data_IF_697205914770
#
_entry.id   IF_697205914770
#
_cell.length_a   1.000
_cell.length_b   1.000
_cell.length_c   1.000
_cell.angle_alpha   90.00
_cell.angle_beta   90.00
_cell.angle_gamma   90.00
#
_symmetry.space_group_name_H-M   'P 1'
#
loop_
_entity.id
_entity.type
_entity.pdbx_description
1 polymer ?
#
# COMPACT_ATOMS: atom_id res chain seq x y z
N UNK A 1 18.07 20.45 -0.42
CA UNK A 1 18.16 19.65 0.88
C UNK A 1 19.89 19.21 0.43
N UNK A 2 20.58 18.71 1.67
CA UNK A 2 21.92 18.04 1.96
C UNK A 2 21.84 17.05 1.54
N UNK A 3 22.31 16.43 0.75
CA UNK A 3 22.29 14.76 0.53
C UNK A 3 23.49 14.30 1.51
N UNK A 4 23.27 13.35 2.36
CA UNK A 4 23.24 13.01 3.33
C UNK A 4 24.64 12.11 2.67
N UNK A 5 26.17 11.93 3.40
CA UNK A 5 26.57 11.41 3.26
C UNK A 5 26.44 10.26 3.00
N UNK A 6 26.80 9.36 1.59
CA UNK A 6 26.90 7.72 1.29
C UNK A 6 25.51 7.39 1.17
N UNK A 7 24.32 8.43 0.54
CA UNK A 7 22.87 8.33 0.16
C UNK A 7 23.48 8.22 -1.31
N UNK A 8 22.27 7.01 -1.86
CA UNK A 8 21.84 6.14 -3.35
C UNK A 8 21.20 7.10 -3.80
N UNK A 9 22.00 7.91 -4.86
CA UNK A 9 21.32 8.41 -6.20
C UNK A 9 20.23 7.85 -6.94
N UNK A 10 18.82 8.31 -7.29
CA UNK A 10 18.33 7.88 -8.38
C UNK A 10 17.90 8.87 -9.01
N UNK A 11 17.36 8.85 -10.06
CA UNK A 11 16.49 9.87 -10.85
C UNK A 11 15.72 9.21 -11.65
N UNK A 12 14.77 10.50 -12.10
CA UNK A 12 13.38 10.11 -12.75
C UNK A 12 12.94 11.12 -13.35
N UNK A 13 13.01 10.71 -15.00
CA UNK A 13 12.96 11.51 -15.70
C UNK A 13 11.40 11.48 -16.65
N UNK A 14 10.50 12.34 -16.39
CA UNK A 14 8.98 12.44 -17.43
C UNK A 14 8.44 14.29 -17.39
N UNK A 15 7.73 13.56 -18.46
CA UNK A 15 7.51 15.47 -18.99
C UNK A 15 6.42 15.89 -17.99
N UNK A 16 7.16 16.84 -17.56
CA UNK A 16 6.75 17.24 -15.73
C UNK A 16 5.44 18.53 -16.01
N UNK A 17 5.10 18.67 -17.10
CA UNK A 17 3.99 19.83 -17.05
C UNK A 17 2.35 18.89 -17.44
N UNK A 18 2.87 17.41 -18.36
CA UNK A 18 2.02 16.92 -18.90
C UNK A 18 1.09 16.08 -17.99
N UNK A 19 0.04 15.59 -18.14
CA UNK A 19 -0.77 15.33 -16.73
C UNK A 19 -0.42 13.84 -17.03
N UNK A 20 -0.58 13.04 -15.77
CA UNK A 20 0.08 11.58 -15.23
C UNK A 20 -1.61 10.79 -15.40
N UNK A 21 -1.40 9.45 -15.10
CA UNK A 21 -2.80 8.81 -14.98
C UNK A 21 -3.41 9.09 -13.96
N UNK A 22 -3.04 10.16 -12.95
CA UNK A 22 -3.80 10.20 -11.82
C UNK A 22 -4.60 12.00 -11.91
N UNK A 23 -4.55 12.28 -13.10
CA UNK A 23 -5.22 13.51 -13.36
C UNK A 23 -4.76 14.75 -12.99
N UNK A 24 -3.26 14.32 -12.49
CA UNK A 24 -2.45 15.73 -12.47
C UNK A 24 -1.42 16.02 -12.45
N UNK A 25 -0.68 16.85 -12.64
CA UNK A 25 0.71 16.64 -13.34
C UNK A 25 1.98 15.69 -12.74
N UNK A 26 3.04 15.25 -13.66
CA UNK A 26 4.09 14.32 -13.69
C UNK A 26 4.75 14.92 -12.25
N UNK A 27 4.97 15.98 -12.62
CA UNK A 27 5.59 17.17 -11.70
C UNK A 27 5.61 16.73 -9.74
N UNK A 28 4.00 17.03 -9.61
CA UNK A 28 2.85 16.61 -8.59
C UNK A 28 3.22 15.00 -8.14
N UNK A 29 3.12 14.47 -8.91
CA UNK A 29 3.57 13.00 -9.07
C UNK A 29 4.59 12.73 -7.99
N UNK A 30 5.90 13.24 -9.22
CA UNK A 30 6.94 12.64 -9.17
C UNK A 30 7.79 13.26 -7.44
N UNK A 31 7.19 14.12 -7.26
CA UNK A 31 7.62 15.25 -5.91
C UNK A 31 7.11 14.64 -4.92
N UNK A 32 5.92 13.97 -4.58
CA UNK A 32 5.23 13.30 -3.83
C UNK A 32 5.81 12.25 -3.64
N UNK A 33 6.31 11.36 -4.94
CA UNK A 33 7.42 9.93 -4.76
C UNK A 33 8.21 10.32 -4.24
N UNK A 34 9.06 10.92 -4.40
CA UNK A 34 10.47 11.60 -3.88
C UNK A 34 10.44 11.43 -2.05
N UNK A 35 9.13 12.26 -1.84
CA UNK A 35 8.85 12.36 -0.43
C UNK A 35 8.07 11.02 -0.01
N UNK A 36 7.65 10.45 -0.56
CA UNK A 36 7.50 9.12 0.32
C UNK A 36 8.54 8.21 0.15
N UNK A 37 9.32 8.17 -0.73
CA UNK A 37 10.77 6.83 -1.18
C UNK A 37 11.41 7.68 0.04
N UNK A 38 11.67 9.29 0.59
CA UNK A 38 13.05 9.41 1.34
C UNK A 38 11.93 9.30 3.19
N UNK A 39 11.00 9.05 2.81
CA UNK A 39 10.41 8.54 4.54
C UNK A 39 10.54 6.92 4.23
N UNK A 40 10.12 5.94 3.44
CA UNK A 40 10.39 4.51 2.93
C UNK A 40 11.70 4.11 3.25
N UNK A 41 12.62 4.83 2.77
CA UNK A 41 14.09 4.48 2.59
C UNK A 41 15.14 5.85 2.54
N UNK A 42 15.48 6.54 4.16
CA UNK A 42 16.09 7.45 3.96
C UNK A 42 17.67 7.65 3.27
N UNK A 43 18.11 6.52 2.80
CA UNK A 43 19.56 6.46 2.24
C UNK A 43 19.42 6.56 1.18
N UNK A 44 17.96 6.73 0.58
CA UNK A 44 17.57 6.88 -0.90
C UNK A 44 17.07 8.23 -1.42
N UNK A 45 18.02 9.30 -2.75
CA UNK A 45 17.04 10.22 -3.10
C UNK A 45 16.57 10.13 -4.31
N UNK A 46 15.98 10.82 -4.71
CA UNK A 46 15.47 10.58 -5.90
C UNK A 46 15.11 12.21 -6.67
N UNK A 47 16.12 12.32 -7.68
CA UNK A 47 16.08 13.65 -8.51
C UNK A 47 15.20 13.50 -9.60
N UNK A 48 14.26 14.44 -9.56
CA UNK A 48 13.04 14.19 -10.34
C UNK A 48 13.66 15.66 -12.00
N UNK A 49 13.54 15.02 -13.08
CA UNK A 49 14.08 15.82 -14.36
C UNK A 49 12.78 16.06 -14.86
N UNK A 50 12.85 17.17 -16.31
CA UNK A 50 12.23 16.93 -17.03
C UNK A 50 12.49 16.27 -18.19
N UNK A 51 12.05 15.88 -18.97
CA UNK A 51 11.89 15.12 -20.35
C UNK A 51 11.94 16.38 -21.39
N UNK A 52 11.69 17.40 -21.43
CA UNK A 52 12.20 18.51 -21.84
C UNK A 52 13.76 18.94 -21.96
N UNK A 53 14.41 18.52 -21.04
CA UNK A 53 15.61 18.83 -20.85
C UNK A 53 16.61 17.91 -22.26
N UNK A 54 15.92 17.22 -22.38
CA UNK A 54 16.76 16.58 -23.50
C UNK A 54 16.66 17.73 -24.45
N UNK A 55 16.24 18.03 -25.14
CA UNK A 55 16.54 18.76 -26.18
C UNK A 55 17.04 20.30 -26.21
N UNK A 56 17.59 21.17 -25.35
CA UNK A 56 18.45 22.37 -25.49
C UNK A 56 20.38 21.59 -24.69
N UNK A 57 20.90 22.16 -25.16
CA UNK A 57 22.15 21.96 -25.68
C UNK A 57 22.65 21.48 -24.35
N UNK A 58 22.59 22.89 -23.39
CA UNK A 58 23.23 23.05 -21.92
C UNK A 58 22.30 22.00 -20.90
N UNK A 59 21.12 22.49 -20.97
CA UNK A 59 20.03 21.47 -20.48
C UNK A 59 20.75 19.91 -20.71
N UNK A 60 20.85 19.55 -21.47
CA UNK A 60 21.12 17.80 -22.21
C UNK A 60 22.33 17.28 -21.54
N UNK A 61 23.36 18.20 -21.30
CA UNK A 61 24.86 18.18 -20.86
C UNK A 61 24.16 18.03 -19.07
N UNK A 62 24.01 18.89 -18.75
CA UNK A 62 23.60 18.46 -17.38
C UNK A 62 22.50 17.54 -16.96
N UNK A 63 21.63 17.02 -17.73
CA UNK A 63 20.58 15.96 -17.50
C UNK A 63 21.61 14.60 -17.78
N UNK A 64 22.39 14.44 -18.46
CA UNK A 64 23.65 13.45 -18.65
C UNK A 64 24.69 13.53 -17.96
N UNK A 65 25.00 14.15 -17.20
CA UNK A 65 25.88 14.61 -15.94
C UNK A 65 25.18 13.72 -14.93
N UNK A 66 24.00 14.63 -14.69
CA UNK A 66 22.52 13.62 -13.50
C UNK A 66 23.04 12.46 -13.83
N UNK A 67 22.32 11.56 -15.01
CA UNK A 67 22.46 10.34 -15.08
C UNK A 67 23.71 9.64 -14.38
N UNK A 68 24.68 10.48 -14.56
CA UNK A 68 25.49 9.59 -15.00
C UNK A 68 26.42 9.39 -13.41
N UNK A 69 25.85 10.49 -12.35
CA UNK A 69 25.83 10.53 -11.18
C UNK A 69 24.73 9.78 -10.36
N UNK A 70 23.69 8.85 -11.00
CA UNK A 70 22.72 8.36 -10.41
C UNK A 70 23.11 6.43 -10.45
N UNK A 71 22.27 6.37 -9.54
CA UNK A 71 23.00 4.47 -9.22
C UNK A 71 21.72 3.97 -10.22
N UNK A 72 20.22 4.39 -10.56
CA UNK A 72 19.66 4.09 -11.63
C UNK A 72 18.88 4.82 -11.70
N UNK A 73 18.05 5.22 -13.29
CA UNK A 73 17.71 5.87 -13.73
C UNK A 73 15.97 5.46 -13.92
N UNK A 74 14.72 5.99 -14.32
CA UNK A 74 13.51 5.62 -14.45
C UNK A 74 13.53 6.70 -15.72
N UNK A 75 12.76 6.24 -16.69
CA UNK A 75 11.57 7.57 -17.97
C UNK A 75 10.37 7.24 -17.66
N UNK A 76 9.28 7.78 -17.16
CA UNK A 76 8.11 7.43 -17.26
C UNK A 76 7.05 8.48 -17.96
N UNK A 77 6.29 7.72 -18.85
CA UNK A 77 5.33 8.55 -19.27
C UNK A 77 5.60 9.62 -21.30
N UNK A 78 6.86 9.56 -20.96
CA UNK A 78 7.69 10.19 -22.22
C UNK A 78 6.63 9.62 -23.71
N UNK A 79 5.42 9.92 -24.18
CA UNK A 79 4.77 9.51 -25.57
C UNK A 79 5.30 10.20 -26.58
N UNK A 80 5.96 11.25 -26.34
CA UNK A 80 5.97 12.03 -28.00
C UNK A 80 8.02 11.20 -28.42
N UNK A 81 7.80 10.77 -30.00
CA UNK A 81 8.77 10.28 -30.06
C UNK A 81 10.21 11.36 -30.62
N UNK A 82 9.86 12.50 -30.75
CA UNK A 82 10.82 12.61 -30.68
C UNK A 82 12.15 13.09 -29.54
N UNK A 83 11.18 13.84 -28.62
CA UNK A 83 11.90 13.71 -26.79
C UNK A 83 12.55 12.33 -26.86
N UNK A 84 11.68 11.04 -27.20
CA UNK A 84 12.47 9.71 -26.49
C UNK A 84 13.14 9.53 -27.43
N UNK A 85 13.50 9.94 -28.49
CA UNK A 85 14.90 10.06 -29.56
C UNK A 85 16.03 10.53 -29.00
N UNK A 86 15.64 11.52 -28.53
CA UNK A 86 16.72 12.90 -27.73
C UNK A 86 17.11 12.35 -26.42
N UNK A 87 16.50 11.19 -25.52
CA UNK A 87 16.52 10.84 -24.12
C UNK A 87 17.22 9.56 -24.50
N UNK A 88 16.99 8.21 -25.29
CA UNK A 88 17.54 7.26 -25.50
C UNK A 88 18.83 7.06 -25.10
N UNK A 89 20.03 8.07 -25.98
CA UNK A 89 21.04 8.29 -26.16
C UNK A 89 21.28 8.65 -24.66
N UNK A 90 21.07 9.03 -24.03
CA UNK A 90 21.36 10.15 -22.59
C UNK A 90 21.63 8.97 -21.66
N UNK A 91 20.09 8.08 -21.73
CA UNK A 91 20.50 7.13 -20.87
C UNK A 91 21.23 5.78 -21.11
N UNK A 92 22.36 5.78 -21.61
CA UNK A 92 23.66 5.20 -21.68
C UNK A 92 24.97 5.67 -20.39
N UNK A 93 24.38 7.11 -20.12
CA UNK A 93 25.19 7.36 -19.13
C UNK A 93 24.62 6.79 -17.59
N UNK A 94 23.45 6.60 -17.30
CA UNK A 94 23.31 5.38 -16.39
C UNK A 94 23.69 3.93 -16.03
N UNK A 95 23.85 3.02 -14.94
CA UNK A 95 24.12 1.69 -15.28
C UNK A 95 23.07 0.71 -14.90
N UNK A 96 21.85 1.75 -14.74
CA UNK A 96 20.60 0.88 -14.67
C UNK A 96 19.47 2.25 -15.16
N UNK A 97 19.11 1.91 -16.61
CA UNK A 97 18.11 2.87 -16.82
C UNK A 97 16.46 1.99 -17.14
N UNK A 98 15.15 2.25 -16.78
CA UNK A 98 14.50 1.94 -17.37
C UNK A 98 12.80 2.71 -17.71
N UNK A 99 13.13 2.92 -19.00
CA UNK A 99 11.96 3.00 -19.61
C UNK A 99 10.33 2.64 -19.66
N UNK A 100 9.25 3.46 -18.65
CA UNK A 100 7.87 3.01 -18.71
C UNK A 100 7.09 3.81 -19.29
N UNK A 101 5.90 2.93 -20.08
CA UNK A 101 4.63 3.62 -20.67
C UNK A 101 5.29 4.83 -21.48
N UNK A 102 6.55 4.52 -22.25
CA UNK A 102 7.10 5.36 -22.93
C UNK A 102 7.27 5.12 -25.06
N UNK A 103 7.87 5.96 -26.05
CA UNK A 103 7.58 5.27 -26.94
C UNK A 103 8.50 4.81 -27.14
N UNK A 104 8.18 3.97 -28.23
CA UNK A 104 9.28 2.84 -28.89
C UNK A 104 10.78 3.40 -29.27
N UNK A 105 11.60 4.68 -29.23
CA UNK A 105 12.96 4.88 -29.61
C UNK A 105 13.57 4.49 -27.56
N UNK A 106 12.73 4.76 -26.75
CA UNK A 106 13.21 4.55 -25.67
C UNK A 106 13.27 2.96 -24.66
N UNK A 107 12.00 2.46 -25.27
CA UNK A 107 11.93 1.20 -25.17
C UNK A 107 13.17 0.28 -25.02
N UNK A 108 13.25 0.19 -26.29
CA UNK A 108 15.27 -0.42 -26.58
C UNK A 108 16.34 0.10 -26.03
N UNK A 109 16.35 1.55 -24.95
CA UNK A 109 17.55 2.00 -23.84
C UNK A 109 16.95 1.34 -22.84
N UNK A 110 16.64 0.11 -22.70
CA UNK A 110 16.41 -0.27 -21.30
C UNK A 110 17.75 -0.97 -21.21
N UNK A 111 18.00 -0.40 -19.80
CA UNK A 111 19.49 -1.49 -19.41
C UNK A 111 19.90 -1.49 -17.90
N UNK A 112 20.10 -2.94 -17.34
CA UNK A 112 19.84 -3.29 -16.11
C UNK A 112 21.89 -3.31 -15.43
N UNK A 113 22.23 -2.97 -14.83
CA UNK A 113 23.99 -3.00 -14.38
C UNK A 113 24.36 -2.74 -15.77
N UNK A 114 24.33 -1.83 -16.15
CA UNK A 114 25.12 -1.64 -18.06
C UNK A 114 24.75 -2.88 -18.79
N UNK A 115 23.82 -3.94 -18.79
CA UNK A 115 23.50 -4.91 -20.07
C UNK A 115 22.07 -4.44 -20.11
N UNK A 116 22.13 -4.32 -21.91
CA UNK A 116 21.58 -4.38 -22.83
C UNK A 116 20.19 -5.32 -22.19
N UNK A 117 18.78 -4.94 -22.18
CA UNK A 117 17.52 -6.21 -22.03
C UNK A 117 17.17 -6.00 -23.54
N UNK A 118 17.40 -7.04 -24.57
CA UNK A 118 17.19 -6.92 -25.57
C UNK A 118 17.64 -8.00 -26.52
N UNK A 119 18.85 -7.92 -26.42
CA UNK A 119 20.32 -8.19 -27.30
C UNK A 119 20.23 -10.12 -27.25
N UNK A 120 19.22 -10.58 -26.59
CA UNK A 120 19.24 -11.97 -26.48
C UNK A 120 18.33 -12.57 -27.20
N UNK A 121 17.24 -11.93 -28.11
CA UNK A 121 16.24 -12.41 -28.83
C UNK A 121 16.51 -12.34 -30.42
N UNK A 122 16.76 -11.31 -30.61
CA UNK A 122 16.03 -10.49 -32.25
C UNK A 122 17.70 -10.87 -33.21
N UNK A 123 19.27 -10.65 -32.73
CA UNK A 123 20.53 -10.52 -33.39
C UNK A 123 20.52 -12.16 -34.78
N UNK A 124 20.71 -11.98 -35.70
CA UNK A 124 20.85 -13.04 -36.90
C UNK A 124 22.16 -13.68 -36.01
N UNK A 125 21.46 -15.26 -34.98
CA UNK A 125 22.38 -16.10 -34.76
C UNK A 125 23.44 -16.56 -35.44
N UNK A 126 24.54 -16.22 -35.06
CA UNK A 126 25.76 -16.56 -36.17
C UNK A 126 25.98 -18.08 -35.81
N UNK A 127 25.41 -18.39 -34.33
CA UNK A 127 25.51 -19.83 -33.85
C UNK A 127 24.54 -21.20 -34.05
N UNK A 128 24.53 -21.89 -34.55
CA UNK A 128 23.04 -22.72 -34.60
C UNK A 128 22.94 -23.26 -33.26
N UNK A 129 23.80 -23.74 -32.45
CA UNK A 129 24.06 -24.54 -31.27
C UNK A 129 23.39 -23.56 -30.05
N UNK A 130 23.68 -22.14 -30.47
CA UNK A 130 23.13 -21.28 -29.70
C UNK A 130 21.80 -21.72 -28.73
N UNK A 131 21.02 -22.07 -29.42
CA UNK A 131 19.51 -22.93 -28.59
C UNK A 131 19.97 -23.53 -27.34
N UNK A 132 20.70 -24.66 -28.40
CA UNK A 132 21.13 -25.72 -27.13
C UNK A 132 21.97 -25.54 -26.16
N UNK A 133 23.10 -24.41 -25.99
CA UNK A 133 23.56 -23.84 -25.45
C UNK A 133 22.77 -23.22 -24.40
N UNK A 134 22.16 -22.31 -24.59
CA UNK A 134 21.22 -22.04 -23.45
C UNK A 134 20.25 -23.13 -22.87
N UNK A 135 20.13 -23.73 -23.29
CA UNK A 135 19.16 -24.92 -22.79
C UNK A 135 20.34 -25.55 -21.33
N UNK A 136 21.01 -25.69 -21.70
CA UNK A 136 22.41 -26.72 -21.05
C UNK A 136 22.49 -25.78 -20.22
N UNK A 137 23.03 -24.32 -20.51
CA UNK A 137 23.57 -23.29 -19.17
C UNK A 137 22.65 -22.23 -19.34
N UNK A 138 21.68 -22.08 -18.63
CA UNK A 138 20.69 -21.38 -18.79
C UNK A 138 21.62 -19.95 -18.04
N UNK A 139 21.10 -18.39 -18.81
CA UNK A 139 21.47 -17.47 -18.50
C UNK A 139 20.48 -17.07 -16.93
N UNK A 140 20.97 -17.59 -15.90
CA UNK A 140 19.97 -17.32 -14.67
C UNK A 140 20.21 -15.63 -14.68
N UNK A 141 20.87 -14.39 -14.68
CA UNK A 141 20.86 -13.83 -14.72
C UNK A 141 20.30 -12.65 -15.70
N UNK A 142 19.87 -13.26 -16.61
CA UNK A 142 18.99 -13.09 -17.79
C UNK A 142 17.38 -13.03 -17.85
N UNK A 143 17.32 -14.23 -16.54
CA UNK A 143 16.21 -14.55 -16.02
C UNK A 143 15.33 -13.77 -14.68
N UNK A 144 16.41 -13.52 -14.05
CA UNK A 144 16.33 -12.37 -13.04
C UNK A 144 16.17 -11.15 -13.17
N UNK A 145 16.48 -11.10 -14.46
CA UNK A 145 16.57 -9.61 -14.70
C UNK A 145 14.91 -8.68 -15.75
N UNK A 146 14.94 -10.16 -16.43
CA UNK A 146 13.57 -10.17 -17.05
C UNK A 146 12.25 -10.37 -15.97
N UNK A 147 12.30 -10.89 -14.83
CA UNK A 147 11.67 -11.01 -13.33
C UNK A 147 11.55 -9.86 -13.12
N UNK A 148 12.34 -9.08 -12.72
CA UNK A 148 12.39 -7.89 -12.21
C UNK A 148 12.04 -6.49 -13.35
N UNK A 149 12.27 -6.66 -14.62
CA UNK A 149 11.27 -5.84 -15.12
C UNK A 149 9.78 -5.82 -15.28
N UNK A 150 9.46 -7.31 -15.18
CA UNK A 150 7.80 -7.76 -15.16
C UNK A 150 7.18 -6.93 -14.10
N UNK A 151 8.27 -7.06 -12.68
CA UNK A 151 7.89 -6.43 -11.51
C UNK A 151 7.45 -5.45 -11.89
N UNK A 152 8.49 -4.36 -12.52
CA UNK A 152 8.61 -3.04 -12.50
C UNK A 152 7.50 -2.75 -13.36
N UNK A 153 7.41 -3.29 -14.40
CA UNK A 153 6.37 -2.98 -15.16
C UNK A 153 4.62 -2.89 -15.08
N UNK A 154 4.28 -4.32 -13.92
CA UNK A 154 3.29 -4.67 -13.22
C UNK A 154 2.89 -3.42 -12.58
N UNK A 155 3.93 -2.93 -11.66
CA UNK A 155 3.90 -1.72 -10.50
C UNK A 155 3.63 -0.51 -11.28
N UNK A 156 3.97 -0.22 -11.91
CA UNK A 156 3.47 0.56 -13.33
C UNK A 156 2.37 0.94 -14.04
N UNK A 157 1.69 -0.66 -14.31
CA UNK A 157 0.74 -0.38 -14.75
C UNK A 157 -0.97 -0.36 -14.04
N UNK A 158 -0.52 -0.67 -12.57
CA UNK A 158 -0.77 -0.24 -11.27
C UNK A 158 -1.71 1.19 -10.91
N UNK A 159 -0.73 1.66 -11.77
CA UNK A 159 -1.35 3.46 -11.48
C UNK A 159 -1.45 3.67 -9.97
N UNK A 160 -0.85 3.08 -9.51
CA UNK A 160 -1.11 3.33 -7.81
C UNK A 160 0.25 4.44 -7.31
N UNK A 161 0.09 4.97 -6.42
CA UNK A 161 1.31 6.15 -6.13
C UNK A 161 2.22 5.68 -5.14
N UNK A 162 2.04 4.22 -4.50
CA UNK A 162 2.33 3.19 -3.41
C UNK A 162 3.54 2.81 -4.77
N UNK A 163 2.89 2.02 -5.95
CA UNK A 163 3.59 1.02 -6.54
C UNK A 163 4.53 2.21 -7.52
N UNK A 164 4.82 3.44 -7.71
CA UNK A 164 5.52 3.73 -8.10
C UNK A 164 7.10 4.41 -7.00
N UNK A 165 6.55 4.37 -6.03
CA UNK A 165 7.49 4.35 -5.03
C UNK A 165 8.54 2.77 -5.15
N UNK A 166 7.62 1.89 -4.98
CA UNK A 166 8.10 0.55 -5.09
C UNK A 166 9.14 0.31 -6.18
N UNK A 167 8.59 1.15 -7.78
CA UNK A 167 9.50 0.61 -8.82
C UNK A 167 11.07 0.95 -8.44
N UNK A 168 11.13 2.34 -7.82
CA UNK A 168 12.45 2.51 -7.23
C UNK A 168 12.90 1.50 -6.16
N UNK A 169 12.31 1.29 -5.06
CA UNK A 169 12.56 -0.03 -3.91
C UNK A 169 13.44 -0.99 -4.75
N UNK A 170 12.58 -1.44 -5.68
CA UNK A 170 12.61 -3.27 -6.04
C UNK A 170 13.92 -3.21 -6.89
N UNK A 171 14.11 -1.77 -8.09
CA UNK A 171 15.52 -1.70 -8.44
C UNK A 171 16.31 -0.94 -7.66
N UNK A 172 16.39 -0.84 -6.59
CA UNK A 172 17.51 -0.41 -5.67
C UNK A 172 18.01 -2.21 -5.27
N UNK A 173 17.26 -2.49 -4.47
CA UNK A 173 17.51 -3.96 -4.17
C UNK A 173 17.62 -4.87 -5.29
N UNK A 174 17.22 -5.12 -6.38
CA UNK A 174 18.00 -5.30 -7.00
C UNK A 174 19.63 -5.48 -7.51
N UNK A 175 19.63 -4.11 -7.96
CA UNK A 175 20.95 -3.64 -8.53
C UNK A 175 21.96 -3.18 -7.47
N UNK A 176 21.70 -2.05 -6.55
CA UNK A 176 22.11 -1.50 -5.55
C UNK A 176 22.69 -2.07 -4.74
N UNK A 177 21.62 -2.55 -3.28
CA UNK A 177 21.78 -2.32 -2.30
C UNK A 177 20.61 -3.16 -1.77
N UNK A 178 20.26 -4.33 -0.75
CA UNK A 178 18.88 -4.94 -0.51
C UNK A 178 18.47 -3.71 0.51
N UNK A 179 16.62 -3.83 0.10
CA UNK A 179 16.19 -2.97 0.76
C UNK A 179 15.36 -3.37 1.59
N UNK A 180 14.73 -3.03 3.37
CA UNK A 180 14.28 -4.08 4.06
C UNK A 180 12.64 -3.88 3.49
N UNK A 181 12.37 -2.69 2.85
CA UNK A 181 11.02 -2.17 2.77
C UNK A 181 10.28 -3.74 1.38
N UNK A 182 11.12 -3.92 0.58
CA UNK A 182 10.55 -4.93 -0.72
C UNK A 182 11.37 -6.25 -0.03
N UNK A 183 12.30 -5.89 0.46
CA UNK A 183 13.31 -7.84 0.27
C UNK A 183 12.32 -8.78 1.23
N UNK A 184 11.16 -8.60 1.74
CA UNK A 184 10.51 -9.96 2.64
C UNK A 184 9.63 -10.22 1.33
N UNK A 185 9.00 -9.01 0.22
CA UNK A 185 8.32 -10.01 -0.72
C UNK A 185 8.95 -10.54 -1.51
N UNK A 186 10.53 -10.40 -1.67
CA UNK A 186 11.03 -11.02 -2.84
C UNK A 186 11.51 -12.59 -2.01
N UNK A 187 11.72 -12.44 -0.54
CA UNK A 187 12.46 -13.62 0.56
C UNK A 187 10.84 -14.61 0.28
N UNK A 188 9.37 -14.41 -0.12
CA UNK A 188 8.03 -14.69 0.20
C UNK A 188 8.28 -15.60 -1.36
N UNK A 189 7.98 -15.01 -2.58
CA UNK A 189 8.09 -15.06 -3.73
C UNK A 189 9.41 -16.31 -4.10
N UNK A 190 10.87 -15.60 -3.13
CA UNK A 190 11.81 -16.88 -3.50
C UNK A 190 11.85 -17.96 -2.51
N UNK A 191 10.69 -18.31 -1.97
CA UNK A 191 10.83 -19.40 -1.08
C UNK A 191 11.72 -20.75 -0.85
N UNK A 192 12.85 -21.23 -0.49
CA UNK A 192 13.40 -21.96 -0.93
C UNK A 192 13.00 -23.33 -0.26
N UNK A 193 13.91 -24.31 -0.45
CA UNK A 193 13.62 -25.81 0.33
C UNK A 193 13.78 -25.33 1.79
N UNK A 194 14.37 -24.73 2.30
CA UNK A 194 13.97 -24.39 3.72
C UNK A 194 12.39 -24.48 4.31
N UNK A 195 11.79 -23.48 3.57
CA UNK A 195 10.54 -23.05 3.74
C UNK A 195 9.93 -24.07 3.57
N UNK A 196 9.64 -24.63 2.94
CA UNK A 196 8.93 -25.76 2.07
C UNK A 196 9.16 -26.87 3.27
N UNK A 197 10.75 -27.23 3.71
CA UNK A 197 10.42 -28.12 4.89
C UNK A 197 9.60 -28.04 6.17
N UNK A 198 10.18 -26.82 6.22
CA UNK A 198 9.05 -26.21 7.49
C UNK A 198 7.77 -26.23 7.05
N UNK A 199 7.05 -26.20 5.93
CA UNK A 199 5.98 -26.22 5.63
C UNK A 199 5.06 -27.13 5.94
N UNK A 200 5.75 -27.88 5.22
CA UNK A 200 5.92 -29.91 4.93
C UNK A 200 5.62 -30.14 6.78
N UNK A 201 6.68 -30.07 7.07
CA UNK A 201 7.40 -30.82 8.60
C UNK A 201 6.58 -30.42 9.86
N UNK A 202 6.11 -28.98 9.83
CA UNK A 202 5.16 -27.89 10.67
C UNK A 202 4.04 -28.38 10.96
N UNK A 203 3.12 -28.12 9.26
CA UNK A 203 2.05 -27.54 9.32
C UNK A 203 1.34 -28.72 8.06
N UNK A 204 2.05 -29.68 7.78
CA UNK A 204 1.37 -30.77 6.57
C UNK A 204 -0.08 -31.06 6.58
N UNK A 205 -0.64 -31.03 8.07
CA UNK A 205 -2.10 -31.23 8.17
C UNK A 205 -2.71 -30.51 7.68
N UNK A 206 -2.43 -29.21 7.44
CA UNK A 206 -3.89 -28.01 7.88
C UNK A 206 -3.07 -28.13 6.44
N UNK A 207 -2.06 -27.89 5.39
CA UNK A 207 -1.67 -27.91 4.20
C UNK A 207 -2.98 -28.98 3.21
N UNK A 208 -2.58 -30.49 4.08
CA UNK A 208 -3.14 -31.49 3.45
C UNK A 208 -4.73 -30.80 3.50
N UNK A 209 -5.52 -30.65 4.39
CA UNK A 209 -6.61 -30.16 4.66
C UNK A 209 -7.42 -28.84 3.52
N UNK A 210 -6.39 -28.37 3.58
CA UNK A 210 -6.71 -26.96 2.43
C UNK A 210 -6.78 -27.03 1.41
N UNK A 211 -5.26 -27.90 0.83
CA UNK A 211 -5.85 -28.03 -0.78
C UNK A 211 -6.30 -29.22 -0.78
N UNK A 212 -6.89 -29.87 -0.30
CA UNK A 212 -7.87 -31.07 -0.58
C UNK A 212 -9.51 -30.26 -0.74
N UNK A 213 -9.46 -29.11 0.05
CA UNK A 213 -10.99 -28.38 0.14
C UNK A 213 -10.67 -27.73 -0.86
N UNK A 214 -12.11 -27.86 -2.20
CA UNK A 214 -11.92 -27.13 -3.07
C UNK A 214 -11.91 -25.39 -2.81
N UNK A 215 -12.79 -24.92 -1.87
CA UNK A 215 -12.78 -23.36 -1.54
C UNK A 215 -11.46 -22.93 -1.12
N UNK A 216 -10.70 -23.51 -0.20
CA UNK A 216 -9.44 -23.46 0.42
C UNK A 216 -8.43 -23.54 -0.72
N UNK A 217 -8.27 -24.49 -1.70
CA UNK A 217 -7.44 -24.76 -2.68
C UNK A 217 -7.79 -23.50 -3.79
N UNK A 218 -9.13 -23.13 -3.88
CA UNK A 218 -9.33 -21.86 -4.85
C UNK A 218 -8.49 -20.42 -4.35
N UNK A 219 -8.43 -20.39 -3.01
CA UNK A 219 -8.09 -19.57 -2.31
C UNK A 219 -6.00 -18.94 -3.12
N UNK A 220 -5.63 -20.56 -2.51
CA UNK A 220 -4.54 -20.42 -2.57
C UNK A 220 -4.24 -20.14 -4.24
N UNK A 221 -5.12 -20.63 -4.83
CA UNK A 221 -4.57 -20.78 -6.77
C UNK A 221 -4.76 -19.16 -6.74
N UNK A 222 -5.62 -18.47 -6.49
CA UNK A 222 -5.90 -16.67 -6.42
C UNK A 222 -4.74 -16.22 -5.45
N UNK A 223 -4.00 -16.88 -4.65
CA UNK A 223 -3.35 -15.91 -3.79
C UNK A 223 -1.77 -15.55 -4.69
N UNK A 224 -1.80 -16.95 -5.35
CA UNK A 224 -0.51 -17.45 -6.03
C UNK A 224 -0.63 -16.39 -7.72
N UNK A 225 -1.61 -16.63 -7.48
CA UNK A 225 -2.07 -15.34 -9.15
C UNK A 225 -1.81 -14.30 -8.93
N UNK A 226 -1.43 -13.55 -7.47
CA UNK A 226 -1.58 -11.69 -7.20
C UNK A 226 0.10 -11.56 -7.72
N UNK A 227 -0.11 -10.36 -8.08
CA UNK A 227 1.37 -9.88 -8.45
C UNK A 227 2.33 -9.58 -7.69
N UNK A 228 3.53 -8.60 -7.63
CA UNK A 228 4.30 -8.36 -6.33
C UNK A 228 3.67 -6.79 -5.89
N UNK A 229 3.81 -7.59 -4.56
CA UNK A 229 2.83 -6.12 -3.49
C UNK A 229 1.39 -6.12 -3.76
N UNK A 230 0.96 -6.70 -4.55
CA UNK A 230 -0.67 -6.10 -4.63
C UNK A 230 -1.49 -6.58 -3.42
N UNK A 231 -1.36 -5.58 -2.71
CA UNK A 231 -2.39 -5.97 -1.51
C UNK A 231 -3.98 -6.03 -1.84
N UNK A 232 -4.38 -5.30 -2.48
CA UNK A 232 -5.88 -5.15 -3.46
C UNK A 232 -6.07 -6.97 -3.90
N UNK A 233 -5.18 -7.11 -5.04
CA UNK A 233 -5.84 -8.81 -5.11
C UNK A 233 -5.57 -9.88 -3.95
N UNK A 234 -4.58 -9.73 -3.23
CA UNK A 234 -4.25 -10.39 -1.68
C UNK A 234 -5.71 -10.50 -0.96
N UNK A 235 -5.75 -9.42 -1.24
CA UNK A 235 -7.46 -8.99 0.17
C UNK A 235 -8.21 -9.51 -0.41
N UNK A 236 -8.80 -9.42 -1.79
CA UNK A 236 -10.22 -9.55 -2.31
C UNK A 236 -9.80 -10.94 -2.75
N UNK A 237 -8.34 -11.73 -3.18
CA UNK A 237 -8.78 -13.29 -3.15
C UNK A 237 -9.22 -14.03 -1.41
N UNK A 238 -8.74 -13.73 -0.25
CA UNK A 238 -8.98 -13.87 1.25
C UNK A 238 -10.13 -13.78 1.05
N UNK A 239 -10.93 -12.72 0.80
CA UNK A 239 -12.15 -12.22 1.69
C UNK A 239 -13.13 -12.89 1.12
N UNK A 240 -12.93 -13.25 -0.59
CA UNK A 240 -13.68 -14.31 -1.64
C UNK A 240 -13.89 -15.24 -0.73
N UNK A 241 -12.90 -15.99 -0.42
CA UNK A 241 -12.88 -17.28 -0.40
C UNK A 241 -12.53 -17.75 1.06
N UNK A 242 -13.06 -16.80 2.15
CA UNK A 242 -12.68 -16.93 3.72
C UNK A 242 -13.45 -18.22 4.03
N UNK A 243 -12.36 -18.66 4.47
CA UNK A 243 -13.19 -20.17 5.46
C UNK A 243 -12.05 -20.50 6.51
N UNK A 244 -12.67 -21.41 7.58
CA UNK A 244 -11.55 -21.87 8.45
C UNK A 244 -10.79 -22.61 8.35
N UNK A 245 -10.46 -22.93 6.94
CA UNK A 245 -9.53 -23.99 6.56
C UNK A 245 -7.89 -23.24 6.08
N UNK A 246 -8.56 -21.54 5.29
CA UNK A 246 -7.45 -21.30 4.93
C UNK A 246 -6.97 -20.13 6.18
N UNK A 247 -7.53 -20.25 7.28
CA UNK A 247 -7.11 -19.52 8.23
C UNK A 247 -6.03 -20.63 9.35
N UNK A 248 -6.60 -21.43 9.49
CA UNK A 248 -5.85 -22.72 10.17
C UNK A 248 -4.48 -22.32 9.20
N UNK A 249 -4.56 -23.03 7.80
CA UNK A 249 -3.34 -22.94 7.19
C UNK A 249 -2.36 -21.59 7.13
N UNK A 250 -3.21 -20.97 7.05
CA UNK A 250 -2.16 -19.14 7.51
C UNK A 250 -1.75 -19.43 9.06
N UNK A 251 -3.03 -19.52 9.99
CA UNK A 251 -2.10 -19.36 10.92
C UNK A 251 -0.66 -20.29 11.11
N UNK A 252 -1.34 -21.42 10.77
CA UNK A 252 0.30 -22.49 11.43
C UNK A 252 1.17 -21.78 10.15
N UNK A 253 1.20 -21.44 8.91
CA UNK A 253 2.21 -21.54 8.45
C UNK A 253 2.98 -20.21 8.21
N UNK A 254 2.29 -19.07 8.76
CA UNK A 254 2.59 -17.67 8.38
C UNK A 254 3.01 -16.85 9.89
N UNK A 255 2.07 -17.45 10.66
CA UNK A 255 1.81 -17.00 12.10
C UNK A 255 2.85 -17.53 13.24
N UNK A 256 2.31 -19.04 13.07
CA UNK A 256 2.64 -19.28 14.20
C UNK A 256 3.94 -20.20 13.93
N UNK A 257 4.22 -20.18 12.87
CA UNK A 257 5.66 -20.91 12.57
C UNK A 257 6.36 -19.97 11.48
N UNK A 258 5.99 -19.35 10.69
CA UNK A 258 6.90 -17.95 10.27
C UNK A 258 7.72 -19.30 8.88
N UNK A 259 7.00 -19.95 8.41
CA UNK A 259 8.38 -21.08 7.71
C UNK A 259 8.93 -19.98 6.24
N UNK A 260 8.54 -18.99 6.04
CA UNK A 260 9.27 -18.30 5.57
C UNK A 260 10.21 -17.25 6.09
N UNK A 261 9.92 -16.61 7.51
CA UNK A 261 11.26 -16.26 8.07
C UNK A 261 10.89 -14.40 7.57
N UNK A 262 9.41 -14.09 7.33
CA UNK A 262 9.01 -12.97 7.13
C UNK A 262 8.82 -12.11 8.36
N UNK A 263 9.58 -10.68 8.05
CA UNK A 263 9.18 -9.31 9.18
C UNK A 263 8.66 -8.15 8.65
N UNK A 264 7.89 -7.50 9.35
CA UNK A 264 7.60 -6.18 8.87
C UNK A 264 7.61 -5.51 10.29
N UNK A 265 7.70 -4.29 9.73
CA UNK A 265 7.47 -3.17 11.23
C UNK A 265 6.57 -1.80 10.78
N UNK A 266 5.69 -1.54 11.84
CA UNK A 266 4.79 -0.70 11.58
C UNK A 266 5.44 0.95 11.14
N UNK A 267 5.17 1.24 10.62
CA UNK A 267 6.13 2.45 9.68
C UNK A 267 5.30 3.75 10.26
N UNK A 268 6.43 4.29 11.16
CA UNK A 268 6.37 5.22 12.27
C UNK A 268 6.41 6.57 10.99
N UNK A 269 6.44 6.75 10.12
CA UNK A 269 6.84 8.10 9.19
C UNK A 269 6.14 7.77 7.81
N UNK A 270 5.06 8.99 7.12
CA UNK A 270 5.06 10.14 8.22
C UNK A 270 4.45 9.89 9.58
N UNK A 271 4.72 10.90 10.62
CA UNK A 271 4.46 10.86 11.87
C UNK A 271 2.94 11.89 12.25
N UNK A 272 2.45 11.67 11.68
CA UNK A 272 1.35 13.06 11.79
C UNK A 272 0.91 13.56 13.66
N UNK A 273 0.62 14.36 13.53
CA UNK A 273 0.39 14.75 14.99
C UNK A 273 -1.31 14.13 15.36
N UNK A 274 -1.21 13.83 16.46
CA UNK A 274 -3.02 13.39 16.88
C UNK A 274 -3.58 15.06 17.03
N UNK A 275 -4.74 14.92 17.25
CA UNK A 275 -5.89 16.39 17.20
C UNK A 275 -5.46 16.37 19.04
N UNK A 276 -4.96 17.36 19.87
CA UNK A 276 -5.36 17.94 21.14
C UNK A 276 -5.61 18.54 22.00
N UNK A 277 -7.08 19.29 21.05
CA UNK A 277 -7.70 20.28 21.37
C UNK A 277 -9.26 19.90 20.67
N UNK A 278 -10.49 19.81 21.14
CA UNK A 278 -11.54 20.05 21.01
C UNK A 278 -12.78 20.64 21.85
N UNK A 279 -13.37 21.56 20.79
CA UNK A 279 -14.33 22.81 21.11
C UNK A 279 -13.66 23.35 22.56
N UNK A 280 -12.44 24.06 21.96
CA UNK A 280 -11.67 24.72 22.35
C UNK A 280 -10.90 24.01 24.19
N UNK A 281 -11.39 23.11 24.31
CA UNK A 281 -10.96 22.13 25.48
C UNK A 281 -9.74 20.79 25.43
N UNK A 282 -8.78 20.93 26.12
CA UNK A 282 -7.72 19.73 26.12
C UNK A 282 -8.33 18.46 25.82
N UNK A 283 -7.96 17.49 24.83
CA UNK A 283 -8.09 16.27 24.51
C UNK A 283 -7.76 15.31 26.00
N UNK A 284 -8.95 14.67 26.21
CA UNK A 284 -8.23 13.55 27.23
C UNK A 284 -8.60 12.34 26.43
N UNK A 285 -8.21 10.94 27.61
CA UNK A 285 -8.52 9.39 26.52
C UNK A 285 -9.87 9.28 26.76
N UNK A 286 -10.82 9.83 27.85
CA UNK A 286 -11.99 9.81 27.43
C UNK A 286 -12.70 10.16 26.32
N UNK A 287 -12.29 11.69 25.99
CA UNK A 287 -12.62 12.71 25.25
C UNK A 287 -12.66 11.73 23.95
N UNK A 288 -11.34 11.12 23.52
CA UNK A 288 -10.79 10.63 22.28
C UNK A 288 -11.20 9.32 22.07
N UNK A 289 -11.87 8.43 22.78
CA UNK A 289 -12.54 7.65 22.68
C UNK A 289 -14.15 8.00 22.39
N UNK A 290 -14.72 8.75 23.17
CA UNK A 290 -16.02 9.72 22.61
C UNK A 290 -15.96 9.86 21.07
N UNK A 291 -14.69 10.50 20.67
CA UNK A 291 -14.38 11.12 19.15
C UNK A 291 -14.89 9.84 18.63
N UNK A 292 -14.30 8.47 18.75
CA UNK A 292 -14.24 7.33 17.81
C UNK A 292 -15.52 7.09 17.96
N UNK A 293 -16.29 6.93 19.34
CA UNK A 293 -17.59 6.26 19.22
C UNK A 293 -18.66 6.63 18.24
N UNK A 294 -18.25 8.26 18.32
CA UNK A 294 -19.05 9.12 17.60
C UNK A 294 -20.50 8.88 17.66
N UNK A 295 -21.16 8.46 16.02
CA UNK A 295 -22.67 8.49 16.68
C UNK A 295 -23.37 7.50 16.95
N UNK A 296 -22.43 6.49 17.72
CA UNK A 296 -23.04 5.26 18.06
C UNK A 296 -24.19 4.75 19.34
N UNK A 297 -25.63 5.08 18.97
CA UNK A 297 -26.59 5.40 19.87
C UNK A 297 -26.64 4.29 21.11
N UNK A 298 -25.92 3.25 21.12
CA UNK A 298 -26.18 2.35 22.33
C UNK A 298 -24.73 2.13 23.14
N UNK A 299 -23.68 3.13 22.86
CA UNK A 299 -23.05 3.40 24.04
C UNK A 299 -23.38 4.15 25.06
N UNK A 300 -23.85 4.10 26.39
CA UNK A 300 -24.31 4.74 27.25
C UNK A 300 -23.26 5.18 28.17
N UNK A 301 -22.08 4.67 27.89
CA UNK A 301 -20.42 5.29 28.48
C UNK A 301 -20.14 6.51 27.89
N UNK A 302 -20.70 6.90 26.65
CA UNK A 302 -19.81 8.41 25.99
C UNK A 302 -20.81 9.17 26.88
N UNK A 303 -19.77 10.56 26.83
CA UNK A 303 -20.13 11.72 27.31
C UNK A 303 -20.74 12.47 25.84
N UNK A 304 -20.72 12.11 24.92
CA UNK A 304 -21.41 12.46 23.68
C UNK A 304 -22.59 11.97 23.68
N UNK A 305 -23.20 10.79 24.77
CA UNK A 305 -24.13 10.48 24.02
C UNK A 305 -25.51 11.22 24.65
N UNK A 306 -25.64 12.19 25.25
CA UNK A 306 -27.07 12.67 25.80
C UNK A 306 -27.10 13.71 24.29
N UNK A 307 -25.81 14.52 24.24
CA UNK A 307 -25.96 15.38 22.59
C UNK A 307 -26.59 14.88 21.52
N UNK A 308 -26.15 13.23 21.34
CA UNK A 308 -26.57 12.55 20.18
C UNK A 308 -27.91 11.96 20.17
N UNK A 309 -28.68 12.06 21.41
CA UNK A 309 -29.49 11.23 21.80
C UNK A 309 -30.92 11.54 20.83
N UNK A 310 -31.48 10.22 20.27
CA UNK A 310 -32.94 11.37 19.20
C UNK A 310 -31.89 11.08 17.52
N UNK A 311 -30.53 11.20 17.65
CA UNK A 311 -30.05 11.05 16.18
C UNK A 311 -28.77 10.74 16.04
N UNK A 312 -28.72 9.75 17.22
CA UNK A 312 -27.38 8.43 17.39
C UNK A 312 -27.88 7.47 16.25
N UNK A 313 -26.92 6.84 15.59
CA UNK A 313 -27.18 5.43 14.51
C UNK A 313 -26.62 4.20 15.11
N UNK A 314 -27.01 3.33 14.65
CA UNK A 314 -26.34 1.92 14.53
C UNK A 314 -25.13 1.49 14.71
N UNK A 315 -23.86 2.98 14.53
CA UNK A 315 -22.85 2.65 13.82
C UNK A 315 -22.04 4.37 14.70
N UNK A 316 -20.87 3.56 14.76
CA UNK A 316 -20.08 5.22 15.05
C UNK A 316 -19.55 5.86 13.69
N UNK A 317 -19.72 5.56 12.69
CA UNK A 317 -18.96 6.15 11.47
C UNK A 317 -19.01 5.51 10.00
N UNK A 318 -19.76 6.06 9.25
CA UNK A 318 -19.64 5.98 7.64
C UNK A 318 -18.28 6.28 7.05
N UNK A 319 -17.40 5.25 6.34
CA UNK A 319 -16.29 5.96 5.91
C UNK A 319 -17.01 6.65 4.37
N UNK A 320 -16.34 7.69 3.99
CA UNK A 320 -17.44 8.85 2.91
C UNK A 320 -15.83 8.59 1.29
N UNK A 321 -14.24 8.33 2.26
CA UNK A 321 -12.87 7.71 1.42
C UNK A 321 -11.70 7.50 1.96
N UNK A 322 -10.73 6.83 1.39
CA UNK A 322 -9.64 6.71 2.29
C UNK A 322 -8.94 6.57 1.54
N UNK A 323 -7.33 5.99 1.79
CA UNK A 323 -5.83 5.91 0.83
C UNK A 323 -6.31 5.05 0.67
N UNK A 324 -5.86 3.68 1.63
CA UNK A 324 -5.54 1.94 1.17
C UNK A 324 -6.56 1.49 0.09
N UNK A 325 -5.84 1.32 -0.94
CA UNK A 325 -7.08 0.93 -1.55
C UNK A 325 -7.56 -0.79 -1.30
N UNK A 326 -6.63 -1.39 -0.58
CA UNK A 326 -6.97 -2.73 -0.26
C UNK A 326 -7.77 -2.96 0.98
N UNK A 327 -7.74 -1.83 2.06
CA UNK A 327 -8.59 -1.56 3.10
C UNK A 327 -9.70 -1.12 3.30
N UNK A 328 -9.51 0.45 2.51
CA UNK A 328 -10.56 1.73 2.42
C UNK A 328 -11.51 1.85 1.66
N UNK A 329 -11.51 1.02 0.76
CA UNK A 329 -12.40 1.49 -0.67
C UNK A 329 -13.51 -0.07 -0.61
N UNK A 330 -14.07 -0.27 0.65
CA UNK A 330 -14.92 -1.36 0.32
C UNK A 330 -16.08 -0.53 0.18
N UNK A 331 -17.17 -0.70 -0.29
CA UNK A 331 -18.66 -0.23 -0.36
C UNK A 331 -19.37 -0.58 1.00
N UNK A 332 -20.06 0.56 1.22
CA UNK A 332 -20.17 0.31 2.55
C UNK A 332 -19.93 -0.21 4.00
N UNK A 333 -18.95 0.76 4.06
CA UNK A 333 -17.68 0.50 4.92
C UNK A 333 -17.99 1.51 6.24
N UNK A 334 -18.92 0.47 7.36
CA UNK A 334 -19.37 1.27 8.86
C UNK A 334 -18.05 0.82 9.34
N UNK A 335 -17.99 1.75 10.71
CA UNK A 335 -17.11 1.94 11.68
C UNK A 335 -17.95 1.31 12.96
N UNK A 336 -17.53 0.46 13.81
CA UNK A 336 -17.81 0.49 15.25
C UNK A 336 -16.86 0.27 16.07
N UNK A 337 -17.26 1.64 17.17
CA UNK A 337 -15.91 1.66 18.01
C UNK A 337 -17.17 1.76 19.70
N UNK A 338 -16.64 0.66 20.47
CA UNK A 338 -17.48 0.72 21.85
C UNK A 338 -16.36 0.49 22.98
N UNK A 339 -17.09 0.89 23.91
CA UNK A 339 -15.67 0.81 25.52
C UNK A 339 -15.90 -0.60 25.31
N UNK A 340 -14.83 -1.51 26.24
CA UNK A 340 -15.47 -2.93 26.69
C UNK A 340 -15.69 -2.77 28.02
N UNK A 341 -15.70 -3.82 28.89
CA UNK A 341 -15.93 -3.79 29.99
C UNK A 341 -14.61 -3.76 30.97
N UNK A 342 -13.52 -3.52 30.48
CA UNK A 342 -12.10 -2.97 30.83
C UNK A 342 -12.05 -1.18 31.27
N UNK A 343 -11.79 -0.64 31.84
CA UNK A 343 -11.01 0.33 32.33
C UNK A 343 -9.93 1.09 30.82
N UNK A 344 -10.70 1.68 30.29
CA UNK A 344 -9.49 1.98 28.77
C UNK A 344 -9.25 0.92 27.68
N UNK A 345 -10.20 -0.37 27.84
CA UNK A 345 -10.19 -0.77 26.80
C UNK A 345 -11.30 -0.81 25.66
N UNK A 346 -11.21 -0.52 24.63
CA UNK A 346 -11.88 -0.53 23.88
C UNK A 346 -12.21 -2.01 22.55
N UNK A 347 -13.26 -1.59 21.73
CA UNK A 347 -13.79 -2.94 20.80
C UNK A 347 -13.53 -2.00 19.00
N UNK A 348 -13.47 -2.17 18.32
CA UNK A 348 -13.64 -1.98 17.05
C UNK A 348 -13.96 -3.08 16.40
N UNK A 349 -15.15 -2.74 15.30
CA UNK A 349 -15.67 -3.74 14.24
C UNK A 349 -16.01 -2.89 13.17
N UNK A 350 -15.13 -2.89 12.22
CA UNK A 350 -15.14 -2.42 10.56
C UNK A 350 -16.20 -3.33 10.44
N UNK A 351 -17.26 -3.06 9.86
CA UNK A 351 -18.50 -3.73 9.02
C UNK A 351 -18.28 -3.30 7.42
N UNK A 352 -17.93 -3.81 6.64
CA UNK A 352 -18.08 -3.36 5.12
C UNK A 352 -18.23 -4.72 4.05
N UNK A 353 -18.88 -4.24 3.33
CA UNK A 353 -19.11 -5.61 2.05
C UNK A 353 -18.18 -5.68 0.74
N UNK A 354 -18.24 -6.95 0.31
CA UNK A 354 -16.97 -7.10 -0.38
C UNK A 354 -17.63 -7.41 -1.80
N UNK A 355 -17.04 -7.03 -3.15
CA UNK A 355 -17.19 -7.84 -4.16
C UNK A 355 -16.45 -8.74 -4.40
N UNK A 356 -17.06 -10.29 -4.55
CA UNK A 356 -15.95 -11.65 -4.24
C UNK A 356 -15.91 -11.36 -5.84
N UNK A 357 -14.86 -12.30 -6.29
CA UNK A 357 -14.48 -12.19 -7.34
C UNK A 357 -15.23 -12.89 -8.34
N UNK A 358 -16.59 -13.58 -7.86
CA UNK A 358 -17.38 -13.84 -8.72
C UNK A 358 -18.59 -13.33 -8.95
N UNK A 359 -18.17 -11.99 -8.27
CA UNK A 359 -19.34 -10.79 -8.53
C UNK A 359 -20.14 -11.23 -7.54
N UNK A 360 -20.26 -11.05 -6.02
CA UNK A 360 -21.11 -11.60 -4.94
C UNK A 360 -20.86 -10.53 -4.37
N UNK A 361 -21.78 -10.03 -3.84
CA UNK A 361 -21.72 -9.08 -2.55
C UNK A 361 -21.78 -9.67 -1.17
N UNK A 362 -20.72 -9.38 0.06
CA UNK A 362 -20.66 -10.42 0.83
C UNK A 362 -20.40 -9.16 2.05
N UNK A 363 -20.96 -9.24 3.08
CA UNK A 363 -20.55 -8.72 4.32
C UNK A 363 -19.62 -9.55 5.02
N UNK A 364 -18.50 -8.47 5.51
CA UNK A 364 -16.93 -8.97 6.29
C UNK A 364 -17.26 -8.11 7.63
N UNK A 365 -16.95 -8.56 8.34
CA UNK A 365 -16.83 -7.99 9.97
C UNK A 365 -15.25 -8.33 10.47
N UNK A 366 -14.73 -7.38 10.79
CA UNK A 366 -13.48 -8.28 11.75
C UNK A 366 -13.70 -7.21 13.20
N UNK A 367 -12.87 -8.00 14.00
CA UNK A 367 -13.17 -7.77 15.50
C UNK A 367 -11.23 -7.11 16.08
N UNK A 368 -11.37 -6.01 16.50
CA UNK A 368 -10.33 -5.61 16.85
C UNK A 368 -9.80 -4.84 18.38
N UNK A 369 -9.16 -5.41 18.98
CA UNK A 369 -9.39 -5.29 20.59
C UNK A 369 -8.42 -3.97 20.51
N UNK A 370 -8.75 -2.89 20.72
CA UNK A 370 -8.31 -1.09 21.24
C UNK A 370 -7.89 -0.92 22.63
N UNK A 371 -6.80 -0.24 22.63
CA UNK A 371 -5.61 -0.10 23.42
C UNK A 371 -5.58 1.49 23.67
N UNK A 372 -5.50 2.56 24.23
CA UNK A 372 -5.14 3.81 24.24
C UNK A 372 -3.21 3.73 24.30
N UNK A 373 -3.25 4.45 23.34
CA UNK A 373 -1.48 4.87 23.10
C UNK A 373 -1.52 5.50 24.58
N UNK A 374 0.42 6.28 24.28
CA UNK A 374 0.68 6.83 25.50
C UNK A 374 0.06 8.13 25.14
N UNK A 375 -0.36 9.19 24.28
CA UNK A 375 -1.45 10.48 24.22
C UNK A 375 -2.30 10.12 23.76
N UNK A 376 -3.48 10.60 24.31
CA UNK A 376 -4.76 11.42 24.33
C UNK A 376 -4.75 11.83 22.47
N UNK A 377 -5.44 10.92 21.79
CA UNK A 377 -6.05 10.70 20.50
C UNK A 377 -4.78 10.05 19.76
N UNK A 378 -4.33 9.18 20.39
CA UNK A 378 -3.56 7.99 20.30
C UNK A 378 -4.14 6.49 19.97
N UNK A 379 -3.93 5.24 19.34
CA UNK A 379 -4.20 4.14 19.86
C UNK A 379 -3.64 3.12 19.07
N UNK A 380 -3.71 1.89 19.81
CA UNK A 380 -2.78 0.59 19.36
C UNK A 380 -4.49 -0.19 19.30
N UNK A 381 -4.66 -0.78 18.25
CA UNK A 381 -4.98 -1.80 17.48
C UNK A 381 -4.60 -2.89 17.17
N UNK A 382 -5.19 -4.19 17.48
CA UNK A 382 -4.88 -5.65 17.26
C UNK A 382 -5.51 -6.37 16.94
N UNK A 383 -5.61 -7.56 15.77
CA UNK A 383 -6.43 -8.56 15.44
C UNK A 383 -5.65 -9.75 14.59
N UNK A 384 -6.73 -10.63 15.59
CA UNK A 384 -6.23 -11.98 14.35
C UNK A 384 -7.21 -12.21 13.32
N UNK A 385 -6.90 -12.02 12.42
CA UNK A 385 -7.71 -12.04 10.53
C UNK A 385 -6.82 -13.22 9.26
N UNK A 386 -7.75 -13.79 9.14
CA UNK A 386 -7.48 -14.84 8.49
C UNK A 386 -6.14 -15.58 8.97
N UNK A 387 -6.02 -16.04 10.32
CA UNK A 387 -4.80 -16.71 10.56
C UNK A 387 -3.33 -15.71 10.54
N UNK A 388 -3.49 -14.37 10.34
CA UNK A 388 -2.25 -13.40 10.27
C UNK A 388 -2.70 -12.77 11.08
N UNK A 389 -1.70 -11.77 12.26
CA UNK A 389 -1.97 -10.85 12.79
C UNK A 389 -1.77 -9.97 12.48
N UNK A 390 -2.34 -8.38 12.79
CA UNK A 390 -2.01 -7.64 12.44
C UNK A 390 -2.06 -6.81 13.79
N UNK A 391 -1.00 -5.55 13.95
CA UNK A 391 -0.93 -4.28 14.89
C UNK A 391 -0.90 -3.56 14.00
N UNK A 392 -1.79 -2.24 14.81
CA UNK A 392 -1.65 -1.08 13.99
C UNK A 392 -1.69 0.12 15.07
N UNK A 393 -1.44 1.25 14.67
CA UNK A 393 -1.21 2.69 15.40
C UNK A 393 -2.69 3.32 14.76
N UNK A 394 -3.02 3.99 15.83
CA UNK A 394 -4.39 5.04 15.04
C UNK A 394 -4.00 6.34 15.31
N UNK A 395 -4.26 7.58 14.67
CA UNK A 395 -4.40 8.66 15.26
C UNK A 395 -5.95 9.36 15.21
N UNK A 396 -6.21 10.31 15.52
CA UNK A 396 -7.52 10.72 15.36
C UNK A 396 -6.62 12.10 14.74
N UNK A 397 -6.81 12.46 13.52
CA UNK A 397 -6.10 13.64 13.07
C UNK A 397 -6.55 14.95 13.08
N UNK A 398 -8.16 14.85 13.08
CA UNK A 398 -9.25 15.82 13.51
C UNK A 398 -10.66 15.32 13.32
N UNK A 399 -11.30 16.05 13.81
CA UNK A 399 -13.19 16.21 13.94
C UNK A 399 -13.53 17.23 14.37
N UNK A 400 -14.87 17.38 12.91
CA UNK A 400 -15.40 18.53 13.47
C UNK A 400 -16.01 18.53 14.82
N UNK A 401 -16.42 19.94 15.20
CA UNK A 401 -17.02 20.29 16.41
C UNK A 401 -18.65 19.14 16.84
N UNK A 402 -19.17 19.18 15.77
CA UNK A 402 -20.36 19.08 15.47
C UNK A 402 -20.59 17.23 15.11
N UNK A 403 -19.38 16.95 14.98
CA UNK A 403 -19.38 15.48 14.46
C UNK A 403 -19.49 15.42 13.32
N UNK A 404 -19.42 16.19 12.49
CA UNK A 404 -19.77 16.21 10.52
C UNK A 404 -18.85 15.29 10.51
N UNK A 405 -18.05 15.41 10.58
CA UNK A 405 -16.71 14.32 10.01
C UNK A 405 -15.61 14.11 11.11
N UNK A 406 -15.05 13.09 10.83
CA UNK A 406 -13.46 13.12 11.67
C UNK A 406 -12.64 12.28 10.56
N UNK A 407 -11.49 12.62 10.64
CA UNK A 407 -10.03 12.14 9.88
C UNK A 407 -9.57 11.05 10.87
N UNK A 408 -9.21 10.06 10.85
CA UNK A 408 -8.48 9.22 11.23
C UNK A 408 -7.18 8.55 10.32
N UNK A 409 -6.31 8.74 10.92
CA UNK A 409 -4.83 7.78 10.51
C UNK A 409 -4.07 6.71 10.77
N UNK A 410 -3.95 5.52 10.45
CA UNK A 410 -3.48 4.79 10.91
C UNK A 410 -2.08 4.23 9.92
N UNK A 411 -1.14 3.62 10.35
CA UNK A 411 -0.15 2.66 10.39
C UNK A 411 0.23 1.12 10.91
N UNK A 412 0.21 0.26 10.01
CA UNK A 412 -0.17 -1.13 10.73
C UNK A 412 1.15 -1.89 10.06
N UNK A 413 1.00 -3.27 10.33
CA UNK A 413 2.31 -4.42 10.19
C UNK A 413 0.93 -5.69 10.12
N UNK A 414 1.11 -6.55 9.79
CA UNK A 414 1.03 -8.15 9.22
C UNK A 414 2.20 -8.45 9.46
N UNK A 415 3.77 -8.15 10.57
CA UNK A 415 4.60 -8.49 10.99
C UNK A 415 4.81 -10.14 10.47
N UNK A 416 4.38 -10.80 10.84
CA UNK A 416 4.66 -12.07 10.12
C UNK A 416 4.48 -12.13 8.32
N UNK A 417 3.53 -12.12 8.43
CA UNK A 417 3.59 -11.72 6.84
C UNK A 417 4.51 -10.65 5.65
N UNK A 418 5.79 -10.32 6.56
CA UNK A 418 6.21 -9.29 5.99
C UNK A 418 5.45 -8.39 5.51
N UNK A 419 4.66 -7.56 5.51
CA UNK A 419 3.52 -6.75 5.38
C UNK A 419 3.56 -5.38 6.13
N UNK A 420 3.72 -4.20 5.25
CA UNK A 420 3.34 -3.19 6.09
C UNK A 420 2.83 -1.51 5.72
N UNK A 421 1.66 -1.11 6.27
CA UNK A 421 1.23 -0.45 5.14
C UNK A 421 0.48 1.09 6.00
N UNK A 422 -0.19 2.02 5.25
CA UNK A 422 -0.10 3.26 6.06
C UNK A 422 -1.42 3.72 5.16
N UNK A 423 -2.62 4.63 5.85
CA UNK A 423 -3.61 5.00 5.13
C UNK A 423 -4.47 6.04 6.32
N UNK A 424 -5.09 6.68 5.67
CA UNK A 424 -6.42 7.31 6.33
C UNK A 424 -7.84 6.58 5.87
N UNK A 425 -8.20 6.60 6.84
CA UNK A 425 -10.62 6.53 6.54
C UNK A 425 -10.59 8.25 7.10
N UNK A 426 -11.46 8.58 6.19
CA UNK A 426 -11.95 9.80 6.45
C UNK A 426 -14.02 9.42 6.57
N UNK A 427 -13.89 10.09 7.59
CA UNK A 427 -15.69 9.77 7.77
C UNK A 427 -16.64 10.83 8.29
N UNK A 428 -17.93 10.27 8.13
CA UNK A 428 -19.27 11.44 8.12
C UNK A 428 -19.97 10.58 8.92
N UNK A 429 -21.61 10.97 9.49
CA UNK A 429 -22.36 10.35 9.47
C UNK A 429 -23.11 9.83 8.41
N UNK A 430 -23.26 10.75 7.72
CA UNK A 430 -24.23 9.66 6.48
C UNK A 430 -22.95 8.92 4.90
N UNK A 431 -21.57 9.23 5.37
CA UNK A 431 -20.90 8.50 4.42
C UNK A 431 -20.78 9.36 2.91
N UNK A 432 -21.10 10.86 3.47
CA UNK A 432 -20.71 11.68 2.45
C UNK A 432 -19.58 12.79 2.87
N UNK A 433 -19.28 13.66 1.65
CA UNK A 433 -18.07 14.66 1.87
C UNK A 433 -18.95 15.96 2.67
N UNK A 434 -18.07 16.41 3.56
CA UNK A 434 -18.66 17.83 4.53
C UNK A 434 -19.04 18.82 2.70
N UNK A 435 -20.06 19.28 2.94
CA UNK A 435 -20.54 20.24 1.94
C UNK A 435 -19.79 21.57 2.09
N UNK A 436 -19.03 22.04 3.32
CA UNK A 436 -18.57 23.04 3.08
C UNK A 436 -17.07 23.15 2.69
N UNK A 437 -16.36 23.94 2.21
CA UNK A 437 -15.25 24.28 1.84
C UNK A 437 -14.32 24.15 2.71
N UNK A 438 -14.84 24.61 3.90
CA UNK A 438 -13.67 25.42 4.40
C UNK A 438 -13.13 24.17 4.96
N UNK A 439 -14.36 23.01 5.22
CA UNK A 439 -14.45 21.60 5.90
C UNK A 439 -13.35 21.03 5.31
N UNK A 440 -13.66 20.75 3.91
CA UNK A 440 -12.53 20.08 3.09
C UNK A 440 -11.06 20.87 2.72
N UNK A 441 -10.67 21.47 3.05
CA UNK A 441 -9.38 22.36 2.76
C UNK A 441 -8.72 22.00 4.12
N UNK A 442 -9.65 22.01 5.53
CA UNK A 442 -9.49 21.25 6.44
C UNK A 442 -8.87 19.88 6.43
N UNK A 443 -9.57 18.89 5.65
CA UNK A 443 -9.18 17.84 6.05
C UNK A 443 -7.95 17.72 4.66
N UNK A 444 -8.47 18.36 3.38
CA UNK A 444 -6.35 18.40 3.02
C UNK A 444 -5.25 18.73 3.20
N UNK A 445 -5.40 19.82 4.40
CA UNK A 445 -4.15 20.69 5.10
C UNK A 445 -3.73 19.29 6.01
N UNK A 446 -5.07 18.39 6.89
CA UNK A 446 -4.43 17.30 7.42
C UNK A 446 -3.48 16.37 6.90
N UNK A 447 -4.67 15.48 5.36
CA UNK A 447 -3.74 14.96 4.79
C UNK A 447 -2.14 15.27 4.16
N UNK A 448 -2.01 16.36 3.81
CA UNK A 448 -0.63 16.90 3.18
C UNK A 448 0.05 16.18 4.58
N UNK A 449 -0.22 16.75 5.48
CA UNK A 449 0.71 16.85 7.18
C UNK A 449 0.90 14.86 7.18
N UNK A 450 -0.19 14.12 6.70
CA UNK A 450 -0.08 12.67 6.77
C UNK A 450 0.69 12.09 5.63
N UNK A 451 0.79 12.92 4.60
CA UNK A 451 1.78 12.77 3.51
C UNK A 451 1.15 12.12 2.33
N UNK A 452 -0.59 12.64 2.51
CA UNK A 452 -1.92 11.96 1.74
C UNK A 452 -1.54 12.62 0.53
N UNK A 453 -2.13 12.88 -0.79
CA UNK A 453 -2.91 13.91 -1.27
C UNK A 453 -4.53 13.45 -1.60
N UNK A 454 -4.76 14.57 -2.19
CA UNK A 454 -6.66 14.31 -2.57
C UNK A 454 -6.74 13.07 -3.58
N UNK A 455 -5.92 12.93 -4.72
CA UNK A 455 -5.82 12.26 -5.64
C UNK A 455 -5.49 10.75 -5.16
N UNK A 456 -4.95 10.34 -4.33
CA UNK A 456 -4.67 9.12 -3.81
C UNK A 456 -5.96 8.72 -2.99
N UNK A 457 -7.25 9.32 -2.82
CA UNK A 457 -8.41 8.71 -2.33
C UNK A 457 -8.91 8.10 -2.86
N UNK A 458 -9.54 7.11 -2.78
CA UNK A 458 -10.69 6.27 -2.98
C UNK A 458 -11.95 6.55 -2.27
N UNK A 459 -13.28 7.01 -2.91
CA UNK A 459 -14.25 7.26 -2.33
C UNK A 459 -15.07 6.06 -2.26
N UNK A 460 -15.94 6.08 -1.14
CA UNK A 460 -16.58 4.74 -0.93
C UNK A 460 -17.50 4.54 -1.26
N UNK A 461 -18.41 3.86 -2.02
CA UNK A 461 -19.90 3.73 -2.20
C UNK A 461 -20.68 3.37 -1.23
N UNK A 462 -21.37 4.40 -1.07
CA UNK A 462 -22.08 4.27 0.65
C UNK A 462 -24.19 3.63 -0.20
N UNK A 463 -24.29 3.77 -1.36
CA UNK A 463 -25.59 3.91 -2.44
C UNK A 463 -26.58 2.74 -1.35
N UNK A 464 -25.95 1.40 -1.63
CA UNK A 464 -26.59 -0.09 -1.01
C UNK A 464 -26.15 -0.47 0.08
N UNK A 465 -26.36 -0.06 1.05
CA UNK A 465 -26.07 -0.51 2.31
C UNK A 465 -27.06 -1.25 3.21
N UNK A 466 -28.47 -1.66 2.59
CA UNK A 466 -29.05 -2.08 3.21
C UNK A 466 -28.89 -3.44 3.66
N UNK A 467 -29.22 -4.07 5.01
CA UNK A 467 -29.21 -5.15 5.73
C UNK A 467 -27.61 -5.25 6.77
N UNK A 468 -26.94 -4.21 6.60
CA UNK A 468 -25.34 -4.34 7.34
C UNK A 468 -25.62 -5.15 8.58
N UNK A 469 -25.00 -5.73 9.15
CA UNK A 469 -24.54 -6.28 10.11
C UNK A 469 -24.08 -5.85 11.60
N UNK A 470 -24.98 -5.04 11.70
CA UNK A 470 -24.02 -3.74 12.71
C UNK A 470 -24.70 -4.04 14.24
N UNK A 471 -25.23 -5.26 14.58
CA UNK A 471 -25.70 -5.39 15.86
C UNK A 471 -24.66 -5.36 16.74
N UNK A 472 -24.10 -4.93 17.42
CA UNK A 472 -22.28 -5.15 18.70
C UNK A 472 -22.97 -6.45 19.54
N UNK A 473 -24.32 -6.70 19.75
CA UNK A 473 -24.22 -8.38 20.66
C UNK A 473 -24.35 -9.47 19.76
N UNK A 474 -24.11 -9.31 18.53
CA UNK A 474 -23.54 -10.58 17.38
C UNK A 474 -22.26 -10.94 17.83
N UNK A 475 -21.32 -10.57 18.68
CA UNK A 475 -20.29 -11.23 18.85
C UNK A 475 -19.98 -11.45 20.08
N UNK A 476 -20.57 -11.18 21.50
CA UNK A 476 -20.72 -12.03 22.63
C UNK A 476 -20.62 -13.47 22.56
N UNK A 477 -20.68 -13.80 21.26
CA UNK A 477 -21.10 -15.54 21.52
C UNK A 477 -20.09 -15.96 19.96
N UNK A 478 -18.92 -15.32 19.81
CA UNK A 478 -17.96 -16.16 18.88
C UNK A 478 -16.56 -16.14 19.63
#
# INVERSE_FOLDING_TARGET
MHTPPGSVRLAVIAPLQQPSPFGVSWGEVLTHTAQLLAWKEPSLTLEVRDAAEAGGGHNRATLRSALASCRAAVVLGVEDPETAALLAPLLSAARTAVPLGCAVPLAGATRLAGRHVGDAADGPTLNPLAPLLQRLFPDKQTELDGQVLKIVEDLYRRNSSDDFVFIFLVLTNAYINQVPAVSMTFKQKNAGLDSLACMVGKCGGQIFRCVTDPTCKAALDCLQGCEFNDQVCTYRCITSYESPLLEDFSLCIIQKHNCFGLTADIPMVPDPAPLTTWRGEPLTHELAEDLFIGWLKEDPSSSLHEEISGAGELFSWRVFAGKNAAYDFFPCQFQLFYRGKGKGGMWYDPTFQVETLNGRRVWRRRHYRVKRGQVPGTFRFSVLDNGVTSNEYWRILDCAEDLGWCVFYYSGAASRAGLSYSGAILASKDGQWPASEEARTRIEKLLAGAGIKPWELSNVDNSACAGAPLDPSLMALA
#
